data_IF_703273265871
#
_entry.id   IF_703273265871
#
_cell.length_a   1.000
_cell.length_b   1.000
_cell.length_c   1.000
_cell.angle_alpha   90.00
_cell.angle_beta   90.00
_cell.angle_gamma   90.00
#
_symmetry.space_group_name_H-M   'P 1'
#
loop_
_entity.id
_entity.type
_entity.pdbx_description
1 polymer ?
#
# COMPACT_ATOMS: atom_id res chain seq x y z
N UNK A 1 6.11 -7.81 -3.91
CA UNK A 1 5.47 -9.31 -3.06
C UNK A 1 6.41 -10.44 -3.14
N UNK A 2 6.45 -11.35 -2.16
CA UNK A 2 7.55 -12.30 -1.46
C UNK A 2 7.06 -13.14 -2.93
N UNK A 3 8.10 -14.23 -2.64
CA UNK A 3 7.64 -15.46 -3.42
C UNK A 3 6.34 -16.29 -2.68
N UNK A 4 6.22 -16.31 -1.69
CA UNK A 4 4.75 -16.56 0.00
C UNK A 4 3.88 -15.51 -0.59
N UNK A 5 3.71 -15.04 -1.65
CA UNK A 5 2.54 -13.83 -1.32
C UNK A 5 2.75 -12.81 -0.42
N UNK A 6 3.73 -12.49 0.19
CA UNK A 6 3.55 -11.76 1.32
C UNK A 6 4.04 -10.15 0.87
N UNK A 7 3.22 -9.16 0.95
CA UNK A 7 3.26 -8.01 0.38
C UNK A 7 4.16 -7.05 1.56
N UNK A 8 4.79 -6.14 0.97
CA UNK A 8 6.17 -5.08 1.26
C UNK A 8 5.94 -4.16 1.00
N UNK A 9 6.06 -3.28 2.00
CA UNK A 9 6.19 -1.97 1.50
C UNK A 9 7.02 -1.48 0.96
N UNK A 10 7.80 -0.71 -0.48
CA UNK A 10 8.67 -0.76 -0.77
C UNK A 10 9.05 1.05 -0.41
N UNK A 11 7.86 2.11 0.31
CA UNK A 11 8.90 2.87 0.93
C UNK A 11 7.96 3.59 2.37
N UNK A 12 8.42 4.34 3.36
CA UNK A 12 7.67 4.60 4.15
C UNK A 12 6.31 5.42 3.98
N UNK A 13 5.50 5.42 4.72
CA UNK A 13 4.19 5.57 4.52
C UNK A 13 2.76 4.81 5.26
N UNK A 14 1.61 5.54 4.82
CA UNK A 14 0.50 5.01 5.49
C UNK A 14 -0.03 3.85 4.66
N UNK A 15 -0.62 2.93 4.92
CA UNK A 15 -0.99 1.58 4.17
C UNK A 15 -2.45 2.06 4.23
N UNK A 16 -2.79 1.95 2.82
CA UNK A 16 -4.34 2.24 2.26
C UNK A 16 -4.99 0.74 1.52
N UNK A 17 -6.46 0.35 1.96
CA UNK A 17 -7.21 -0.78 1.67
C UNK A 17 -7.64 -0.24 0.48
N UNK A 18 -8.58 -0.37 -0.75
CA UNK A 18 -9.47 -0.34 -1.57
C UNK A 18 -9.71 -1.19 -2.08
N UNK A 19 -11.05 -1.47 -2.65
CA UNK A 19 -11.88 -2.42 -3.20
C UNK A 19 -11.58 -2.20 -4.57
N UNK A 20 -10.96 -3.02 -5.43
CA UNK A 20 -10.97 -2.97 -6.57
C UNK A 20 -11.44 -4.25 -7.41
N UNK A 21 -11.83 -4.50 -8.77
CA UNK A 21 -12.33 -5.12 -10.16
C UNK A 21 -12.46 -6.40 -9.29
N UNK A 22 -13.54 -7.31 -9.58
CA UNK A 22 -14.24 -8.48 -9.01
C UNK A 22 -13.50 -9.10 -7.91
N UNK A 23 -14.12 -7.90 -6.59
CA UNK A 23 -13.89 -8.40 -5.41
C UNK A 23 -12.60 -8.62 -4.56
N UNK A 24 -11.52 -8.04 -5.43
CA UNK A 24 -10.17 -7.93 -4.94
C UNK A 24 -10.03 -6.81 -3.90
N UNK A 25 -9.41 -7.07 -2.91
CA UNK A 25 -8.65 -5.92 -2.26
C UNK A 25 -7.16 -5.81 -2.33
N UNK A 26 -6.99 -4.69 -2.74
CA UNK A 26 -5.83 -3.45 -3.13
C UNK A 26 -5.07 -3.27 -1.79
N UNK A 27 -3.70 -3.45 -1.60
CA UNK A 27 -3.19 -2.74 -0.83
C UNK A 27 -2.24 -1.64 -1.08
N UNK A 28 -2.39 -0.10 -1.13
CA UNK A 28 -1.02 0.99 -1.24
C UNK A 28 -0.80 1.37 -0.44
N UNK A 29 0.45 1.82 -0.38
CA UNK A 29 1.64 2.58 0.89
C UNK A 29 1.66 4.01 -0.04
N UNK A 30 0.87 5.03 0.83
CA UNK A 30 1.02 6.27 0.07
C UNK A 30 2.25 6.64 1.04
N UNK A 31 2.99 7.41 0.36
CA UNK A 31 4.12 8.01 0.86
C UNK A 31 3.63 9.15 1.97
N UNK A 32 4.37 8.82 2.98
CA UNK A 32 4.03 10.37 3.82
C UNK A 32 4.81 11.51 3.15
N UNK A 33 3.73 12.19 2.36
CA UNK A 33 4.00 13.77 1.86
C UNK A 33 4.56 14.43 3.19
N UNK A 34 5.69 14.95 3.64
CA UNK A 34 6.57 16.07 4.05
C UNK A 34 4.91 16.59 3.93
N UNK A 35 4.73 16.90 5.10
CA UNK A 35 3.71 18.03 5.04
C UNK A 35 5.06 19.18 5.96
N UNK A 36 4.82 20.39 4.50
CA UNK A 36 5.79 21.20 4.23
C UNK A 36 5.32 22.22 6.02
N UNK A 37 6.09 22.28 6.50
CA UNK A 37 5.92 23.14 8.02
C UNK A 37 6.19 24.53 7.36
#
# INVERSE_FOLDING_TARGET
MGKDHTIFATSEGNVTFHKGLKGRTFISVLPAQEAAE
#
